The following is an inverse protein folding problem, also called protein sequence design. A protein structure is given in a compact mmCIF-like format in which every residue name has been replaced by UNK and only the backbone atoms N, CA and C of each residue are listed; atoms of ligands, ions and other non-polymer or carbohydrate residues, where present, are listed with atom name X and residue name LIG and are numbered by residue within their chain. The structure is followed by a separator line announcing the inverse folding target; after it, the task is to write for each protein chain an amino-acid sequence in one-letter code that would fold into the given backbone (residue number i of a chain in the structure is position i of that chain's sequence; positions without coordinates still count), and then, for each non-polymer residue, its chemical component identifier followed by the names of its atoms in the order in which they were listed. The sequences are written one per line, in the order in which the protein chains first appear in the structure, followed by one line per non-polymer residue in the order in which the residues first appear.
data_IF_664016457378
#
_entry.id   IF_664016457378
#
_cell.length_a   1.000
_cell.length_b   1.000
_cell.length_c   1.000
_cell.angle_alpha   90.00
_cell.angle_beta   90.00
_cell.angle_gamma   90.00
#
_symmetry.space_group_name_H-M   'P 1'
#
loop_
_entity.id
_entity.type
_entity.pdbx_description
1 polymer ?
#
# COMPACT_ATOMS: atom_id res chain seq x y z
N UNK A 1 -0.93 -4.03 1.65
CA UNK A 1 -1.80 -3.37 1.22
C UNK A 1 -2.05 -2.16 2.64
N UNK A 2 -2.40 -1.01 2.26
CA UNK A 2 -2.75 -0.30 3.13
C UNK A 2 -4.13 0.39 3.06
N UNK A 3 -4.78 -0.07 3.60
CA UNK A 3 -6.60 0.45 3.96
C UNK A 3 -6.95 1.61 5.22
N UNK A 4 -7.61 2.66 4.32
CA UNK A 4 -7.66 3.77 4.68
C UNK A 4 -9.18 4.44 4.62
N UNK A 5 -9.97 4.93 5.54
CA UNK A 5 -10.80 6.04 4.96
C UNK A 5 -10.36 7.28 5.36
N UNK A 6 -10.95 8.46 4.09
CA UNK A 6 -10.60 9.56 4.05
C UNK A 6 -11.31 10.24 5.10
N UNK A 7 -10.77 11.74 4.98
CA UNK A 7 -11.84 12.59 5.22
C UNK A 7 -13.21 12.92 5.18
N UNK A 8 -12.58 12.64 3.48
CA UNK A 8 -13.92 13.07 3.28
C UNK A 8 -15.25 11.27 2.75
N UNK A 9 -14.64 10.41 3.37
CA UNK A 9 -15.61 9.33 4.13
C UNK A 9 -14.98 8.21 2.90
N UNK A 10 -14.44 8.48 2.17
CA UNK A 10 -14.18 7.72 1.06
C UNK A 10 -12.89 6.40 1.45
N UNK A 11 -13.62 5.07 1.21
CA UNK A 11 -12.71 3.86 1.26
C UNK A 11 -11.48 4.16 0.43
N UNK A 12 -10.38 3.77 0.84
CA UNK A 12 -9.46 3.74 -0.37
C UNK A 12 -7.92 2.83 0.23
N UNK A 13 -7.81 1.84 -0.68
CA UNK A 13 -6.39 1.17 -1.12
C UNK A 13 -5.17 1.28 -1.79
N UNK A 14 -4.26 1.15 -1.10
CA UNK A 14 -2.86 0.92 -1.73
C UNK A 14 -2.17 -0.33 -1.32
N UNK A 15 -2.42 -0.64 -2.58
CA UNK A 15 -0.82 -1.52 -2.73
C UNK A 15 0.53 -1.48 -3.54
N UNK A 16 1.07 -1.86 -2.55
CA UNK A 16 2.52 -1.27 -3.22
C UNK A 16 3.63 -2.96 -3.76
N UNK A 17 3.78 -3.46 -4.70
CA UNK A 17 4.17 -4.49 -5.38
C UNK A 17 5.51 -4.39 -5.57
N UNK A 18 5.90 -5.48 -5.34
CA UNK A 18 7.88 -5.48 -5.94
C UNK A 18 7.66 -7.10 -6.49
N UNK A 19 8.61 -6.63 -7.70
CA UNK A 19 9.56 -8.42 -8.17
C UNK A 19 10.45 -8.30 -7.27
N UNK A 20 10.34 -9.60 -6.70
CA UNK A 20 11.27 -10.58 -6.12
C UNK A 20 12.61 -10.44 -6.37
N UNK A 21 12.76 -10.57 -7.81
CA UNK A 21 14.40 -10.55 -8.28
C UNK A 21 14.65 -9.24 -8.53
N UNK A 22 14.27 -7.88 -8.67
CA UNK A 22 14.61 -6.38 -9.29
C UNK A 22 15.14 -5.57 -8.33
N UNK A 23 15.66 -4.96 -8.47
CA UNK A 23 15.79 -3.63 -7.76
C UNK A 23 14.50 -2.77 -6.89
N UNK A 24 14.58 -2.12 -5.85
CA UNK A 24 13.26 -1.53 -5.23
C UNK A 24 12.93 -0.29 -6.51
N UNK A 25 11.55 -1.34 -6.70
CA UNK A 25 10.95 -0.04 -7.43
C UNK A 25 9.26 -0.74 -6.91
N UNK A 26 8.79 0.13 -6.16
CA UNK A 26 7.28 0.31 -5.71
C UNK A 26 6.34 0.48 -6.32
N UNK A 27 5.85 -0.22 -6.87
CA UNK A 27 4.47 0.43 -7.64
C UNK A 27 3.04 0.58 -6.90
N UNK A 28 2.60 2.08 -6.45
CA UNK A 28 1.65 2.35 -5.65
C UNK A 28 0.82 1.93 -6.79
N UNK A 29 -0.38 1.11 -6.12
CA UNK A 29 -1.80 0.93 -6.88
C UNK A 29 -2.88 1.53 -6.01
N UNK A 30 -3.48 2.87 -6.51
CA UNK A 30 -4.68 3.06 -5.72
C UNK A 30 -6.35 2.94 -6.14
N UNK A 31 -7.02 2.32 -5.40
CA UNK A 31 -8.49 1.74 -5.50
C UNK A 31 -9.39 3.09 -4.38
N UNK A 32 -10.25 3.21 -5.19
CA UNK A 32 -11.30 3.78 -4.55
C UNK A 32 -12.69 3.00 -4.28
N UNK A 33 -13.26 2.79 -3.17
CA UNK A 33 -14.86 2.74 -3.30
C UNK A 33 -15.28 3.52 -3.80
N UNK A 34 -16.32 2.78 -5.06
CA UNK A 34 -17.46 3.55 -5.72
C UNK A 34 -18.39 2.70 -6.00
N UNK A 35 -19.83 3.13 -5.17
CA UNK A 35 -21.21 2.51 -5.17
C UNK A 35 -21.12 0.69 -4.55
N UNK A 36 -20.15 0.90 -3.54
CA UNK A 36 -19.70 -0.14 -2.53
C UNK A 36 -18.78 -1.18 -3.14
N UNK A 37 -18.40 -0.61 -4.35
CA UNK A 37 -16.88 -1.70 -5.07
C UNK A 37 -15.83 -0.74 -5.03
N UNK A 38 -15.18 -1.53 -4.86
CA UNK A 38 -13.83 -1.34 -5.19
C UNK A 38 -13.05 -1.01 -6.38
N UNK A 39 -12.31 0.44 -6.90
CA UNK A 39 -12.18 0.70 -8.21
C UNK A 39 -11.02 1.34 -8.72
N UNK A 40 -10.19 0.82 -9.48
CA UNK A 40 -9.02 1.18 -10.20
C UNK A 40 -8.75 2.81 -10.25
N UNK A 41 -8.55 3.53 -9.51
CA UNK A 41 -8.39 4.77 -10.01
C UNK A 41 -6.75 5.99 -10.02
N UNK A 42 -5.20 5.01 -9.89
CA UNK A 42 -3.99 5.42 -10.59
C UNK A 42 -3.08 4.29 -10.34
N UNK A 43 -2.05 4.44 -10.91
CA UNK A 43 -0.83 3.57 -10.44
C UNK A 43 0.48 4.19 -10.56
N UNK A 44 1.27 4.98 -9.47
CA UNK A 44 2.37 5.42 -9.58
C UNK A 44 4.01 4.62 -8.96
N UNK A 45 4.61 4.98 -10.32
CA UNK A 45 6.16 4.38 -9.32
C UNK A 45 6.87 4.96 -8.60
N UNK A 46 7.04 4.67 -7.53
CA UNK A 46 7.69 4.86 -6.35
C UNK A 46 8.80 4.89 -6.19
N UNK A 47 9.86 5.77 -5.97
CA UNK A 47 11.62 5.27 -5.52
C UNK A 47 11.89 5.11 -4.12
N UNK A 48 10.93 5.28 -2.79
CA UNK A 48 11.27 5.38 -1.83
C UNK A 48 9.89 5.35 -0.97
N UNK A 49 9.89 4.19 -0.20
CA UNK A 49 8.99 4.49 0.96
C UNK A 49 9.36 4.38 2.46
N UNK A 50 9.37 5.40 3.32
CA UNK A 50 9.23 5.34 4.52
C UNK A 50 8.23 5.31 5.18
N UNK A 51 8.33 4.77 6.63
CA UNK A 51 7.06 4.12 7.83
C UNK A 51 7.54 5.33 8.96
N UNK A 52 7.01 6.37 9.09
CA UNK A 52 7.35 6.75 10.76
C UNK A 52 8.72 7.69 10.65
N UNK A 53 9.12 8.10 9.19
CA UNK A 53 10.58 8.33 8.61
C UNK A 53 11.77 7.84 8.37
N UNK A 54 11.53 6.53 9.16
CA UNK A 54 12.59 5.41 8.51
C UNK A 54 11.88 5.18 7.17
N UNK A 55 13.22 4.64 6.07
CA UNK A 55 13.37 3.92 5.18
C UNK A 55 12.78 2.42 5.65
N UNK A 56 11.99 2.24 5.09
CA UNK A 56 12.07 0.85 5.21
C UNK A 56 12.01 -0.33 3.91
N UNK A 57 13.21 -0.87 3.47
CA UNK A 57 13.23 -1.68 3.11
C UNK A 57 12.24 -3.40 3.77
N UNK A 58 11.23 -3.57 2.74
CA UNK A 58 9.79 -4.50 2.68
C UNK A 58 10.53 -5.48 4.09
N UNK A 59 10.29 -5.55 5.06
CA UNK A 59 10.48 -6.94 5.84
C UNK A 59 9.49 -7.40 5.77
N UNK A 60 9.01 -8.82 5.53
CA UNK A 60 8.16 -9.90 5.59
C UNK A 60 7.34 -9.43 6.65
N UNK A 61 6.01 -8.92 6.45
CA UNK A 61 4.73 -8.56 6.98
C UNK A 61 4.32 -9.97 7.89
N UNK A 62 4.72 -10.74 7.52
CA UNK A 62 4.20 -12.38 8.54
C UNK A 62 5.21 -12.65 9.74
N UNK A 63 5.04 -11.66 10.76
CA UNK A 63 5.14 -12.06 12.20
C UNK A 63 5.03 -10.92 12.87
N UNK A 64 3.98 -10.59 13.09
CA UNK A 64 2.86 -9.08 13.78
C UNK A 64 1.54 -9.83 14.25
N UNK A 65 0.95 -10.90 13.93
CA UNK A 65 0.27 -11.48 13.94
C UNK A 65 0.34 -12.44 15.47
N UNK A 66 1.03 -11.68 16.56
CA UNK A 66 0.51 -12.54 17.72
C UNK A 66 0.57 -11.47 18.70
N UNK A 67 -1.18 -11.93 18.15
CA UNK A 67 -2.30 -11.55 19.51
C UNK A 67 -2.59 -13.14 20.77
N UNK A 68 -3.39 -13.48 21.51
CA UNK A 68 -3.35 -14.68 22.43
C UNK A 68 -4.06 -15.79 22.09
#
# INVERSE_FOLDING_TARGET
TIEYVGADGVRRELDFQRAPHAPWRALLVESEETDGEMRHVGAEKLRELRIDGEARAAVSLVETLEGP
#
